data_IF_689574277347
#
_entry.id   IF_689574277347
#
_cell.length_a   1.000
_cell.length_b   1.000
_cell.length_c   1.000
_cell.angle_alpha   90.00
_cell.angle_beta   90.00
_cell.angle_gamma   90.00
#
_symmetry.space_group_name_H-M   'P 1'
#
loop_
_entity.id
_entity.type
_entity.pdbx_description
1 polymer ?
#
# COMPACT_ATOMS: atom_id res chain seq x y z
N UNK A 1 -10.40 -1.14 10.67
CA UNK A 1 -9.65 -2.25 10.22
C UNK A 1 -10.42 -2.85 8.99
N UNK A 2 -8.97 -3.44 8.29
CA UNK A 2 -8.83 -3.51 6.94
C UNK A 2 -8.12 -5.13 6.82
N UNK A 3 -8.69 -6.08 6.48
CA UNK A 3 -8.51 -7.55 6.11
C UNK A 3 -7.90 -7.58 5.00
N UNK A 4 -6.66 -7.87 4.95
CA UNK A 4 -5.91 -8.14 3.56
C UNK A 4 -6.13 -9.93 3.46
N UNK A 5 -6.22 -10.05 2.18
CA UNK A 5 -6.16 -11.61 1.88
C UNK A 5 -4.50 -12.20 2.44
N UNK A 6 -4.60 -13.10 2.81
CA UNK A 6 -3.58 -13.89 3.64
C UNK A 6 -2.34 -14.62 2.05
N UNK A 7 -3.23 -14.81 1.26
CA UNK A 7 -2.14 -15.53 -0.11
C UNK A 7 -1.66 -13.85 -0.59
N UNK A 8 -2.45 -12.86 -0.85
CA UNK A 8 -1.78 -11.93 -1.03
C UNK A 8 -0.73 -11.20 -0.37
N UNK A 9 -1.05 -11.28 1.21
CA UNK A 9 0.37 -10.91 1.80
C UNK A 9 1.07 -11.74 1.59
N UNK A 10 1.20 -12.95 1.22
CA UNK A 10 2.46 -13.45 1.42
C UNK A 10 3.25 -13.72 0.03
N UNK A 11 2.25 -13.43 -1.31
CA UNK A 11 2.68 -12.57 -2.44
C UNK A 11 3.58 -11.65 -2.15
N UNK A 12 3.46 -10.92 -1.64
CA UNK A 12 3.91 -9.50 -1.79
C UNK A 12 5.34 -9.88 -0.97
N UNK A 13 5.19 -10.12 0.35
CA UNK A 13 6.31 -10.99 1.05
C UNK A 13 7.33 -11.37 0.19
N UNK A 14 6.99 -12.63 -0.73
CA UNK A 14 7.84 -13.31 -1.50
C UNK A 14 8.50 -12.16 -2.39
N UNK A 15 7.82 -11.48 -2.84
CA UNK A 15 8.38 -10.29 -4.30
C UNK A 15 8.84 -9.04 -3.62
N UNK A 16 9.29 -8.33 -5.33
CA UNK A 16 10.11 -7.40 -4.86
C UNK A 16 9.08 -6.48 -4.96
N UNK A 17 7.99 -6.50 -4.11
CA UNK A 17 6.78 -5.35 -4.42
C UNK A 17 6.52 -4.55 -3.39
N UNK A 18 6.93 -3.18 -3.28
CA UNK A 18 6.60 -2.38 -2.69
C UNK A 18 4.77 -2.16 -2.49
N UNK A 19 3.89 -2.02 -1.33
CA UNK A 19 2.46 -1.94 -1.59
C UNK A 19 2.28 -1.26 -0.50
N UNK A 20 1.32 0.10 -1.14
CA UNK A 20 0.82 0.48 -0.24
C UNK A 20 -0.49 1.00 0.33
N UNK A 21 -0.85 0.76 1.10
CA UNK A 21 -1.68 1.13 1.46
C UNK A 21 -3.09 2.64 2.03
N UNK A 22 -3.38 3.21 1.46
CA UNK A 22 -3.71 4.59 1.30
C UNK A 22 -5.50 4.63 1.81
N UNK A 23 -5.45 5.95 1.88
CA UNK A 23 -6.95 5.86 2.33
C UNK A 23 -7.91 6.51 0.68
N UNK A 24 -8.66 5.79 -0.36
CA UNK A 24 -9.28 6.62 -1.16
C UNK A 24 -9.83 7.36 -1.76
N UNK A 25 -10.65 8.07 -0.44
CA UNK A 25 -11.14 9.40 -0.25
C UNK A 25 -9.86 10.32 -0.15
N UNK A 26 -8.72 10.22 0.34
CA UNK A 26 -7.94 11.40 0.18
C UNK A 26 -6.88 11.20 -1.56
N UNK A 27 -7.59 11.64 -2.08
CA UNK A 27 -6.85 12.03 -3.22
C UNK A 27 -5.11 12.48 -3.42
N UNK A 28 -4.80 13.12 -2.85
CA UNK A 28 -3.62 13.73 -2.50
C UNK A 28 -2.60 12.24 -2.31
N UNK A 29 -2.97 11.70 -0.86
CA UNK A 29 -2.34 10.55 -0.95
C UNK A 29 -2.28 9.23 -1.70
N UNK A 30 -3.35 9.25 -2.26
CA UNK A 30 -3.28 8.57 -3.56
C UNK A 30 -1.94 8.59 -4.38
N UNK A 31 -2.29 10.15 -4.93
CA UNK A 31 -1.24 10.48 -6.01
C UNK A 31 0.01 10.34 -5.36
N UNK A 32 0.11 10.59 -4.11
CA UNK A 32 1.84 10.29 -3.52
C UNK A 32 2.17 9.11 -3.53
N UNK A 33 1.17 8.01 -2.96
CA UNK A 33 1.54 6.97 -3.30
C UNK A 33 1.97 6.48 -4.87
N UNK A 34 1.14 6.67 -5.68
CA UNK A 34 1.83 6.45 -6.94
C UNK A 34 3.14 6.54 -7.69
N UNK A 35 2.98 8.24 -6.88
CA UNK A 35 4.48 8.84 -7.78
C UNK A 35 5.43 7.77 -6.41
N UNK A 36 5.40 7.44 -5.67
CA UNK A 36 6.51 6.72 -4.75
C UNK A 36 7.14 7.92 -3.46
N UNK A 37 6.29 8.88 -3.70
CA UNK A 37 6.75 10.31 -2.39
C UNK A 37 5.76 9.66 -0.97
N UNK A 38 6.45 10.49 -0.03
CA UNK A 38 5.74 10.34 1.70
C UNK A 38 4.21 10.47 1.15
N UNK A 39 3.31 9.57 1.87
CA UNK A 39 2.33 10.09 2.22
C UNK A 39 1.76 9.24 3.55
N UNK A 40 0.39 9.55 3.93
CA UNK A 40 -0.27 8.96 5.09
C UNK A 40 -1.13 7.71 4.82
N UNK A 41 -0.70 6.83 5.32
CA UNK A 41 -1.17 5.15 5.98
C UNK A 41 -0.29 4.53 5.89
N UNK A 42 0.46 3.26 5.58
CA UNK A 42 1.17 2.18 5.68
C UNK A 42 1.57 1.65 4.37
N UNK A 43 2.82 1.48 4.47
CA UNK A 43 3.89 1.27 3.61
C UNK A 43 4.62 -0.58 4.26
N UNK A 44 4.35 -1.58 2.71
CA UNK A 44 4.86 -2.57 3.03
C UNK A 44 5.89 -3.13 2.02
N UNK A 45 6.96 -3.59 2.89
CA UNK A 45 8.00 -4.27 1.56
C UNK A 45 8.66 -5.53 1.75
#
# INVERSE_FOLDING_TARGET
HFVFDFLACKLIARSKIEAHFVHGKNLLDVRKAVEGKPHGGTVVK
#
